data_IF_605880381263
#
_entry.id   IF_605880381263
#
_cell.length_a   1.000
_cell.length_b   1.000
_cell.length_c   1.000
_cell.angle_alpha   90.00
_cell.angle_beta   90.00
_cell.angle_gamma   90.00
#
_symmetry.space_group_name_H-M   'P 1'
#
loop_
_entity.id
_entity.type
_entity.pdbx_description
1 polymer ?
#
# COMPACT_ATOMS: atom_id res chain seq x y z
N UNK A 1 -38.83 68.94 -56.42
CA UNK A 1 -39.18 66.98 -56.16
C UNK A 1 -38.33 66.68 -54.48
N UNK A 2 -39.40 66.44 -53.62
CA UNK A 2 -39.33 65.66 -52.21
C UNK A 2 -39.77 64.25 -52.41
N UNK A 3 -38.86 63.44 -52.90
CA UNK A 3 -39.04 62.14 -52.45
C UNK A 3 -39.47 61.61 -51.21
N UNK A 4 -40.65 60.44 -50.92
CA UNK A 4 -40.91 60.17 -50.26
C UNK A 4 -41.67 58.68 -49.93
N UNK A 5 -40.73 57.63 -49.80
CA UNK A 5 -41.08 56.55 -49.79
C UNK A 5 -40.17 55.83 -48.65
N UNK A 6 -40.29 54.80 -48.29
CA UNK A 6 -39.41 54.04 -47.14
C UNK A 6 -38.91 54.17 -45.36
N UNK A 7 -40.41 54.70 -45.19
CA UNK A 7 -40.29 54.32 -43.37
C UNK A 7 -40.33 52.80 -43.51
N UNK A 8 -39.67 51.97 -43.36
CA UNK A 8 -39.18 50.83 -42.29
C UNK A 8 -40.12 50.73 -40.95
N UNK A 9 -41.39 49.98 -41.02
CA UNK A 9 -41.79 49.60 -39.49
C UNK A 9 -40.57 49.10 -38.38
N UNK A 10 -40.05 49.58 -38.08
CA UNK A 10 -39.02 48.66 -36.92
C UNK A 10 -40.11 47.90 -36.12
N UNK A 11 -39.65 46.90 -36.00
CA UNK A 11 -40.16 45.51 -34.87
C UNK A 11 -39.78 45.57 -34.13
N UNK A 12 -40.61 46.12 -32.80
CA UNK A 12 -40.36 46.38 -32.11
C UNK A 12 -39.60 44.92 -31.19
N UNK A 13 -38.42 44.87 -30.79
CA UNK A 13 -38.26 43.69 -29.84
C UNK A 13 -38.76 43.35 -28.71
N UNK A 14 -39.51 43.42 -27.94
CA UNK A 14 -40.04 43.09 -27.00
C UNK A 14 -39.20 41.91 -26.38
N UNK A 15 -38.16 42.69 -25.45
CA UNK A 15 -37.02 42.10 -24.84
C UNK A 15 -38.20 41.52 -23.58
N UNK A 16 -38.29 40.60 -23.40
CA UNK A 16 -38.44 39.20 -21.91
C UNK A 16 -37.77 39.80 -20.99
N UNK A 17 -38.60 40.42 -19.72
CA UNK A 17 -38.41 40.81 -19.02
C UNK A 17 -38.26 39.87 -17.93
N UNK A 18 -37.33 39.34 -17.51
CA UNK A 18 -37.53 37.86 -16.48
C UNK A 18 -37.97 37.87 -15.28
N UNK A 19 -39.27 37.23 -14.22
CA UNK A 19 -39.29 37.80 -13.38
C UNK A 19 -38.62 37.12 -12.19
N UNK A 20 -38.77 37.77 -11.25
CA UNK A 20 -38.08 37.29 -9.81
C UNK A 20 -38.37 35.68 -9.54
N UNK A 21 -40.20 35.50 -9.85
CA UNK A 21 -40.03 34.13 -9.28
C UNK A 21 -39.95 33.01 -10.56
N UNK A 22 -39.70 33.34 -12.18
CA UNK A 22 -38.88 32.46 -12.86
C UNK A 22 -37.41 32.19 -12.32
N UNK A 23 -36.60 33.00 -11.72
CA UNK A 23 -35.64 32.99 -11.50
C UNK A 23 -35.25 32.25 -10.18
N UNK A 24 -36.38 32.20 -9.16
CA UNK A 24 -36.44 31.89 -7.87
C UNK A 24 -37.02 29.99 -8.21
N UNK A 25 -37.60 29.74 -9.22
CA UNK A 25 -37.84 28.95 -9.29
C UNK A 25 -36.84 27.59 -10.28
N UNK A 26 -36.04 28.70 -11.10
CA UNK A 26 -34.80 27.68 -11.82
C UNK A 26 -33.71 27.40 -10.83
N UNK A 27 -33.33 28.17 -10.06
CA UNK A 27 -32.38 27.91 -8.55
C UNK A 27 -33.02 27.38 -7.71
N UNK A 28 -34.33 27.00 -7.27
CA UNK A 28 -35.00 25.95 -6.46
C UNK A 28 -34.63 24.38 -7.28
N UNK A 29 -34.97 24.42 -8.81
CA UNK A 29 -34.68 22.69 -9.32
C UNK A 29 -33.40 22.82 -9.48
N UNK A 30 -32.41 23.57 -9.78
CA UNK A 30 -30.94 23.62 -9.85
C UNK A 30 -30.59 22.76 -8.12
N UNK A 31 -31.00 23.55 -7.45
CA UNK A 31 -30.69 23.52 -5.85
C UNK A 31 -31.34 21.57 -5.91
N UNK A 32 -32.34 21.38 -6.09
CA UNK A 32 -32.76 20.21 -5.73
C UNK A 32 -31.50 18.99 -7.04
N UNK A 33 -31.44 19.63 -7.74
CA UNK A 33 -31.07 18.41 -8.61
C UNK A 33 -28.96 18.01 -8.00
N UNK A 34 -28.54 19.73 -7.58
CA UNK A 34 -27.72 19.32 -7.01
C UNK A 34 -27.47 18.57 -5.25
N UNK A 35 -28.80 18.80 -4.69
CA UNK A 35 -29.08 18.33 -3.69
C UNK A 35 -29.05 16.26 -4.24
N UNK A 36 -29.58 15.63 -5.01
CA UNK A 36 -29.60 14.52 -5.65
C UNK A 36 -28.23 13.99 -5.80
N UNK A 37 -27.51 14.73 -7.01
CA UNK A 37 -26.16 14.90 -7.77
C UNK A 37 -25.55 15.00 -6.52
N UNK A 38 -24.23 15.14 -5.57
CA UNK A 38 -23.48 15.29 -4.40
C UNK A 38 -23.51 13.82 -4.20
N UNK A 39 -24.36 13.07 -3.36
CA UNK A 39 -24.35 11.91 -2.59
C UNK A 39 -23.78 10.71 -3.94
N UNK A 40 -24.58 10.65 -5.16
CA UNK A 40 -24.13 9.35 -6.05
C UNK A 40 -22.77 9.85 -6.74
N UNK A 41 -22.24 11.24 -6.92
CA UNK A 41 -20.70 11.37 -7.09
C UNK A 41 -19.80 11.00 -5.90
N UNK A 42 -20.46 11.54 -4.85
CA UNK A 42 -19.57 11.08 -3.80
C UNK A 42 -19.13 9.45 -3.65
N UNK A 43 -19.88 8.99 -3.65
CA UNK A 43 -20.14 7.37 -4.03
C UNK A 43 -19.34 6.76 -5.11
N UNK A 44 -19.83 7.15 -6.30
CA UNK A 44 -18.99 7.09 -7.60
C UNK A 44 -17.54 6.99 -8.11
N UNK A 45 -16.79 8.50 -7.00
CA UNK A 45 -16.04 8.97 -6.78
C UNK A 45 -15.04 7.71 -5.98
N UNK A 46 -15.38 7.23 -4.56
CA UNK A 46 -14.29 6.00 -4.26
C UNK A 46 -14.59 4.87 -4.47
N UNK A 47 -15.58 4.76 -5.71
CA UNK A 47 -15.88 2.90 -6.14
C UNK A 47 -14.99 3.47 -7.50
N UNK A 48 -14.76 4.70 -8.03
CA UNK A 48 -13.55 4.80 -9.02
C UNK A 48 -12.32 4.55 -8.03
N UNK A 49 -11.76 5.11 -6.97
CA UNK A 49 -10.72 5.53 -6.24
C UNK A 49 -10.27 4.03 -5.98
N UNK A 50 -11.34 3.13 -5.54
CA UNK A 50 -11.01 1.64 -4.80
C UNK A 50 -10.61 0.64 -6.24
N UNK A 51 -11.17 1.12 -7.38
CA UNK A 51 -10.86 0.41 -8.23
C UNK A 51 -8.98 0.99 -8.82
N UNK A 52 -8.91 1.64 -9.00
CA UNK A 52 -7.44 2.42 -8.60
C UNK A 52 -6.65 1.66 -7.78
N UNK A 53 -7.18 1.68 -6.76
CA UNK A 53 -5.96 0.92 -5.86
C UNK A 53 -5.91 -0.25 -6.18
N UNK A 54 -7.26 -0.98 -6.43
CA UNK A 54 -7.13 -2.41 -6.52
C UNK A 54 -6.44 -2.74 -8.17
N UNK A 55 -6.02 -2.33 -8.90
CA UNK A 55 -5.33 -1.96 -10.37
C UNK A 55 -3.80 -1.82 -9.87
N UNK A 56 -3.62 -0.84 -8.98
CA UNK A 56 -2.48 -0.45 -8.61
C UNK A 56 -1.60 -1.94 -8.18
N UNK A 57 -2.65 -2.77 -6.95
CA UNK A 57 -1.89 -3.78 -6.61
C UNK A 57 -1.69 -4.77 -7.57
N UNK A 58 -2.63 -4.87 -8.47
CA UNK A 58 -2.69 -6.27 -9.56
C UNK A 58 -1.33 -5.67 -10.37
N UNK A 59 -0.97 -4.53 -10.56
CA UNK A 59 -0.11 -3.99 -11.45
C UNK A 59 1.27 -4.17 -10.56
N UNK A 60 1.58 -4.47 -9.54
CA UNK A 60 2.80 -4.72 -7.98
C UNK A 60 2.96 -6.11 -8.24
N UNK A 61 1.82 -7.09 -8.18
CA UNK A 61 1.45 -8.42 -8.21
C UNK A 61 2.71 -8.78 -9.70
N UNK A 62 1.91 -8.09 -10.90
CA UNK A 62 2.33 -8.77 -11.77
C UNK A 62 3.57 -8.44 -12.02
N UNK A 63 4.47 -7.17 -11.78
CA UNK A 63 6.00 -6.56 -11.78
C UNK A 63 6.56 -7.59 -10.96
N UNK A 64 6.05 -8.19 -9.89
CA UNK A 64 7.25 -9.18 -9.23
C UNK A 64 7.18 -10.54 -9.51
N UNK A 65 5.66 -11.32 -10.86
CA UNK A 65 6.02 -12.22 -11.28
C UNK A 65 6.82 -12.30 -12.60
N UNK A 66 7.20 -11.02 -13.04
CA UNK A 66 7.61 -10.58 -14.31
C UNK A 66 9.24 -10.50 -13.69
N UNK A 67 9.35 -10.41 -12.42
CA UNK A 67 10.94 -10.50 -11.44
C UNK A 67 11.38 -11.46 -11.54
N UNK A 68 10.66 -12.21 -11.47
CA UNK A 68 10.72 -13.79 -10.65
C UNK A 68 11.06 -14.76 -11.97
N UNK A 69 10.38 -14.34 -12.59
CA UNK A 69 10.63 -14.80 -14.06
C UNK A 69 11.98 -14.28 -14.75
N UNK A 70 12.57 -13.12 -14.74
CA UNK A 70 13.83 -13.02 -15.00
C UNK A 70 15.07 -13.27 -14.42
N UNK A 71 14.55 -13.55 -13.36
CA UNK A 71 15.61 -13.45 -11.61
C UNK A 71 15.73 -15.03 -11.23
N UNK A 72 15.34 -16.13 -11.67
CA UNK A 72 15.47 -17.31 -11.54
C UNK A 72 14.33 -17.82 -10.57
N UNK A 73 13.46 -17.26 -10.67
CA UNK A 73 11.87 -16.99 -9.40
C UNK A 73 12.14 -16.54 -7.99
N UNK A 74 13.58 -16.13 -7.79
CA UNK A 74 13.57 -14.81 -6.80
C UNK A 74 12.61 -14.06 -6.73
N UNK A 75 12.11 -13.59 -5.26
CA UNK A 75 11.48 -12.26 -4.69
C UNK A 75 12.14 -11.09 -5.17
N UNK A 76 11.20 -9.85 -4.91
CA UNK A 76 12.50 -8.87 -5.38
C UNK A 76 12.38 -8.20 -4.21
N UNK A 77 13.72 -7.70 -4.23
CA UNK A 77 14.08 -6.88 -2.70
C UNK A 77 15.31 -7.51 -1.86
N UNK A 78 16.05 -6.74 -1.54
CA UNK A 78 17.08 -6.65 -1.17
C UNK A 78 17.53 -8.66 -0.39
N UNK A 79 16.27 -8.77 0.98
CA UNK A 79 16.45 -9.57 1.70
C UNK A 79 15.51 -10.77 1.14
N UNK A 80 15.02 -10.51 -0.31
CA UNK A 80 14.05 -11.56 -0.77
C UNK A 80 14.76 -12.06 -2.17
N UNK A 81 15.50 -11.48 -2.54
CA UNK A 81 16.43 -11.46 -3.89
C UNK A 81 17.84 -12.23 -3.66
N UNK A 82 17.64 -13.38 -3.51
CA UNK A 82 19.36 -14.01 -3.44
C UNK A 82 20.16 -14.02 -4.46
N UNK A 83 19.42 -13.10 -5.56
CA UNK A 83 20.64 -12.12 -6.24
C UNK A 83 22.00 -11.91 -5.91
N UNK A 84 21.18 -10.49 -4.71
CA UNK A 84 22.78 -9.95 -4.04
C UNK A 84 23.13 -10.49 -2.82
N UNK A 85 22.22 -11.67 -1.92
CA UNK A 85 23.03 -12.07 -1.14
C UNK A 85 23.83 -13.27 -1.17
N UNK A 86 23.65 -13.80 -2.43
CA UNK A 86 24.77 -14.88 -3.05
C UNK A 86 26.19 -14.47 -3.46
N UNK A 87 26.48 -13.00 -3.53
CA UNK A 87 27.65 -12.74 -4.36
C UNK A 87 28.18 -11.75 -3.66
N UNK A 88 27.51 -11.08 -1.97
CA UNK A 88 27.89 -10.04 -1.24
C UNK A 88 27.78 -8.88 -1.97
N UNK A 89 27.17 -8.59 -3.32
CA UNK A 89 26.87 -7.54 -3.68
C UNK A 89 25.42 -6.31 -2.82
N UNK A 90 25.15 -6.31 -1.75
CA UNK A 90 24.63 -6.45 -0.95
C UNK A 90 25.00 -4.71 -0.87
N UNK A 91 24.44 -3.25 -1.88
CA UNK A 91 24.98 -1.99 -1.52
C UNK A 91 23.61 -1.73 -0.70
N UNK A 92 24.24 -0.77 0.49
CA UNK A 92 23.16 0.08 1.52
C UNK A 92 22.75 1.41 1.07
N UNK A 93 23.05 1.39 -0.18
CA UNK A 93 22.26 2.21 -0.82
C UNK A 93 22.91 3.58 -1.78
N UNK A 94 24.03 3.20 -1.82
CA UNK A 94 24.67 4.10 -2.79
C UNK A 94 24.56 4.21 -4.62
N UNK A 95 23.70 3.05 -4.62
CA UNK A 95 23.60 3.00 -6.11
C UNK A 95 22.59 4.13 -6.55
N UNK A 96 22.58 4.66 -7.76
CA UNK A 96 22.12 5.66 -8.39
C UNK A 96 21.24 4.52 -9.77
N UNK A 97 20.24 4.38 -9.86
CA UNK A 97 19.22 3.77 -10.52
C UNK A 97 17.80 3.23 -10.55
N UNK A 98 16.66 3.87 -11.51
CA UNK A 98 15.79 3.00 -11.15
C UNK A 98 15.21 1.82 -10.81
N UNK A 99 15.68 1.06 -10.73
CA UNK A 99 15.60 -0.20 -10.20
C UNK A 99 16.24 -0.87 -9.21
N UNK A 100 17.60 -0.01 -8.36
CA UNK A 100 18.00 0.18 -6.83
C UNK A 100 17.65 0.08 -5.79
N UNK A 101 17.28 -0.90 -4.93
CA UNK A 101 16.72 -0.92 -4.06
C UNK A 101 17.06 0.27 -3.00
N UNK A 102 15.79 1.25 -2.39
CA UNK A 102 16.26 2.38 -1.44
C UNK A 102 16.31 1.53 0.23
N UNK A 103 16.04 0.58 0.31
CA UNK A 103 15.90 -0.06 1.73
C UNK A 103 15.71 -1.63 1.91
N UNK A 104 16.45 -2.13 2.89
CA UNK A 104 16.52 -3.72 2.70
C UNK A 104 15.14 -4.22 2.11
N UNK A 105 14.15 -3.69 2.69
CA UNK A 105 12.85 -4.24 2.29
C UNK A 105 11.84 -3.88 0.72
N UNK A 106 12.72 -2.73 0.42
CA UNK A 106 12.49 -2.15 -0.97
C UNK A 106 12.57 -3.69 -2.08
N UNK A 107 11.02 -4.27 -2.58
CA UNK A 107 11.00 -4.64 -3.79
C UNK A 107 10.11 -4.00 -4.75
N UNK A 108 9.54 -2.70 -4.82
CA UNK A 108 9.31 -2.11 -5.84
C UNK A 108 9.99 -1.74 -6.65
N UNK A 109 11.16 -0.86 -6.64
CA UNK A 109 13.00 -0.57 -7.12
C UNK A 109 12.83 -2.05 -7.81
N UNK A 110 13.38 -2.76 -7.63
CA UNK A 110 13.53 -3.85 -8.34
C UNK A 110 12.72 -4.15 -8.90
N UNK A 111 11.64 -4.62 -8.36
CA UNK A 111 10.73 -5.66 -9.38
C UNK A 111 10.13 -4.74 -10.47
N UNK A 112 9.77 -3.26 -10.46
CA UNK A 112 9.02 -2.34 -11.02
C UNK A 112 9.67 -0.98 -11.55
N UNK A 113 10.74 -0.65 -11.38
CA UNK A 113 11.61 0.49 -10.99
C UNK A 113 11.84 1.06 -12.66
N UNK A 114 11.94 0.44 -13.48
CA UNK A 114 12.98 0.73 -14.80
C UNK A 114 11.46 0.55 -15.64
N UNK A 115 10.57 -0.28 -15.46
CA UNK A 115 9.47 -0.80 -16.15
C UNK A 115 8.36 0.62 -15.85
N UNK A 116 8.34 1.03 -14.81
CA UNK A 116 7.46 2.38 -14.17
C UNK A 116 7.96 4.15 -14.70
N UNK A 117 8.93 3.69 -14.65
CA UNK A 117 10.22 5.01 -15.15
C UNK A 117 10.14 5.60 -13.65
N UNK A 118 10.65 5.23 -12.45
CA UNK A 118 11.59 5.63 -11.54
C UNK A 118 12.42 6.62 -11.68
N UNK A 119 12.70 7.73 -11.02
CA UNK A 119 13.86 8.86 -10.79
C UNK A 119 15.19 7.26 -10.21
N UNK A 120 16.47 7.43 -11.40
CA UNK A 120 17.96 7.10 -10.80
C UNK A 120 18.05 7.73 -9.91
N UNK A 121 17.76 9.45 -9.00
CA UNK A 121 17.96 9.42 -7.95
C UNK A 121 17.12 8.73 -6.28
N UNK A 122 17.69 8.99 -5.84
CA UNK A 122 17.28 7.87 -4.16
C UNK A 122 16.03 8.94 -3.98
N UNK A 123 16.41 10.09 -3.55
CA UNK A 123 15.14 10.78 -2.78
C UNK A 123 14.04 11.38 -3.90
N UNK A 124 14.10 11.06 -5.38
CA UNK A 124 13.38 11.29 -5.76
C UNK A 124 12.49 10.35 -6.24
N UNK A 125 13.21 9.37 -6.02
CA UNK A 125 12.19 7.83 -6.30
C UNK A 125 11.82 7.48 -5.22
N UNK A 126 12.37 7.93 -3.75
CA UNK A 126 11.15 7.64 -3.10
C UNK A 126 10.08 8.45 -3.13
N UNK A 127 10.37 9.53 -3.37
CA UNK A 127 8.94 10.78 -3.70
C UNK A 127 7.83 10.14 -4.64
N UNK A 128 8.52 9.46 -5.78
CA UNK A 128 7.67 8.76 -7.24
C UNK A 128 7.05 7.65 -6.98
N UNK A 129 7.32 6.60 -5.81
CA UNK A 129 7.06 5.54 -5.14
C UNK A 129 5.67 5.85 -3.92
N UNK A 130 6.06 6.81 -3.30
CA UNK A 130 5.09 6.93 -2.25
C UNK A 130 4.26 8.34 -2.30
N UNK A 131 4.03 9.10 -3.21
CA UNK A 131 3.73 10.21 -3.94
C UNK A 131 2.43 10.38 -4.99
N UNK A 132 3.40 9.55 -5.97
CA UNK A 132 2.83 9.45 -7.56
C UNK A 132 2.65 7.92 -8.33
N UNK A 133 3.33 7.30 -8.49
CA UNK A 133 3.05 6.05 -9.27
C UNK A 133 2.39 4.64 -8.63
N UNK A 134 2.92 4.87 -6.99
CA UNK A 134 2.52 3.70 -6.12
C UNK A 134 1.55 4.40 -5.35
N UNK A 135 1.20 5.15 -4.69
CA UNK A 135 -0.19 5.68 -4.01
C UNK A 135 -1.09 5.74 -4.15
N UNK A 136 -1.91 4.69 -3.25
CA UNK A 136 -3.84 4.58 -3.39
C UNK A 136 -4.58 5.78 -3.69
N UNK A 137 -4.93 6.26 -4.37
CA UNK A 137 -6.10 7.32 -4.55
C UNK A 137 -6.82 7.56 -3.63
N UNK A 138 -7.08 6.58 -2.68
CA UNK A 138 -7.93 6.19 -1.47
C UNK A 138 -7.54 6.42 0.17
N UNK A 139 -6.08 6.53 -0.28
CA UNK A 139 -4.84 6.97 0.80
C UNK A 139 -5.11 8.40 0.85
N UNK A 140 -5.66 8.92 1.97
CA UNK A 140 -5.83 10.79 2.09
C UNK A 140 -5.10 10.82 3.58
N UNK A 141 -4.50 9.68 4.44
CA UNK A 141 -3.65 10.06 5.34
C UNK A 141 -2.30 10.48 5.50
N UNK A 142 -1.22 11.60 5.88
CA UNK A 142 -0.43 12.06 5.89
C UNK A 142 0.35 11.87 7.13
N UNK A 143 1.60 11.25 7.28
CA UNK A 143 2.17 10.87 8.47
C UNK A 143 3.54 11.16 9.46
N UNK A 144 3.92 10.90 10.10
CA UNK A 144 5.05 12.08 10.91
C UNK A 144 5.98 10.85 11.34
N UNK A 145 7.24 10.83 11.85
CA UNK A 145 8.99 10.16 12.54
C UNK A 145 8.62 8.73 12.97
N UNK A 146 9.44 7.99 13.58
CA UNK A 146 9.30 7.23 14.79
C UNK A 146 10.64 7.24 15.44
N UNK A 147 11.74 6.43 14.94
CA UNK A 147 13.25 5.56 14.82
C UNK A 147 14.04 7.17 14.84
N UNK A 148 14.35 7.16 16.45
CA UNK A 148 15.47 8.35 17.01
C UNK A 148 15.94 9.09 15.80
N UNK A 149 15.69 10.44 15.61
CA UNK A 149 16.42 11.40 14.68
C UNK A 149 15.59 11.33 13.55
N UNK A 150 15.22 12.64 13.13
CA UNK A 150 14.07 13.65 12.84
C UNK A 150 14.55 14.26 11.23
N UNK A 151 13.08 14.09 10.16
CA UNK A 151 12.96 15.24 9.04
C UNK A 151 11.42 15.59 9.11
N UNK A 152 11.45 16.58 9.21
CA UNK A 152 10.17 17.27 9.39
C UNK A 152 9.28 17.60 7.74
N UNK A 153 8.58 17.47 7.60
CA UNK A 153 7.48 17.78 6.37
C UNK A 153 6.67 16.74 5.99
N UNK A 154 5.60 17.17 5.15
CA UNK A 154 4.44 16.52 4.90
C UNK A 154 5.33 15.11 3.82
N UNK A 155 5.36 14.25 4.59
CA UNK A 155 5.40 12.99 3.69
C UNK A 155 4.28 12.34 3.86
N UNK A 156 4.23 11.38 2.80
CA UNK A 156 3.17 10.07 2.79
C UNK A 156 3.12 8.79 3.12
N UNK A 157 2.57 8.23 3.67
CA UNK A 157 3.12 6.46 3.40
C UNK A 157 2.74 5.89 2.73
N UNK A 158 3.54 4.38 2.36
CA UNK A 158 3.69 3.27 1.12
C UNK A 158 2.12 3.25 1.46
N UNK A 159 1.42 2.88 0.38
CA UNK A 159 -0.22 2.31 0.47
C UNK A 159 -0.41 0.97 0.31
N UNK A 160 0.68 0.34 0.05
CA UNK A 160 0.87 -0.80 -0.10
C UNK A 160 1.79 -1.92 0.68
N UNK A 161 2.18 -2.63 1.62
CA UNK A 161 2.80 -3.58 2.45
C UNK A 161 3.39 -4.89 1.76
N UNK A 162 4.19 -5.52 1.65
CA UNK A 162 4.49 -6.64 1.67
C UNK A 162 4.93 -7.47 2.71
N UNK A 163 4.21 -8.70 2.57
CA UNK A 163 4.66 -9.83 3.62
C UNK A 163 6.07 -10.35 4.09
N UNK A 164 6.63 -9.69 4.91
CA UNK A 164 7.87 -9.92 5.44
C UNK A 164 8.16 -11.89 5.63
N UNK A 165 7.35 -12.73 6.07
CA UNK A 165 8.48 -14.02 6.02
C UNK A 165 8.21 -14.88 4.67
N UNK A 166 7.60 -14.20 3.60
CA UNK A 166 8.20 -14.29 2.10
C UNK A 166 9.20 -13.60 1.71
N UNK A 167 9.67 -12.37 2.10
CA UNK A 167 10.70 -11.62 2.15
C UNK A 167 12.22 -11.93 3.39
N UNK A 168 12.18 -13.15 3.52
CA UNK A 168 13.50 -13.38 4.38
C UNK A 168 14.38 -14.02 3.80
N UNK A 169 15.70 -13.89 4.21
CA UNK A 169 16.26 -14.82 3.94
C UNK A 169 17.30 -15.12 5.35
N UNK A 170 18.62 -16.66 5.25
CA UNK A 170 19.01 -17.13 6.17
C UNK A 170 20.20 -16.24 6.57
N UNK A 171 20.89 -16.13 5.66
CA UNK A 171 22.68 -15.89 5.59
C UNK A 171 22.95 -13.93 5.65
N UNK A 172 21.58 -13.25 5.48
CA UNK A 172 21.88 -12.13 5.61
C UNK A 172 20.73 -10.70 6.37
N UNK A 173 21.14 -10.92 7.56
CA UNK A 173 20.92 -9.46 8.41
C UNK A 173 20.94 -9.84 9.70
N UNK A 174 22.67 -10.39 10.38
CA UNK A 174 23.13 -10.97 11.43
C UNK A 174 23.93 -10.30 12.03
N UNK A 175 24.23 -8.83 11.42
CA UNK A 175 25.13 -8.14 12.31
C UNK A 175 24.56 -7.25 14.03
N UNK A 176 22.97 -7.91 13.91
CA UNK A 176 22.58 -7.87 15.01
C UNK A 176 21.71 -8.61 15.49
N UNK A 177 21.34 -10.25 14.68
CA UNK A 177 20.30 -11.32 15.03
C UNK A 177 19.18 -10.49 15.08
N UNK A 178 18.62 -9.90 14.06
CA UNK A 178 17.20 -8.87 14.05
C UNK A 178 16.56 -9.09 13.03
N UNK A 179 16.72 -10.43 11.99
CA UNK A 179 15.62 -10.80 11.84
C UNK A 179 14.59 -11.42 12.68
N UNK A 180 13.33 -10.74 12.44
CA UNK A 180 12.31 -11.19 13.28
C UNK A 180 11.85 -12.45 13.14
N UNK A 181 11.85 -13.14 11.43
CA UNK A 181 10.84 -14.15 11.26
C UNK A 181 12.13 -15.57 11.90
N UNK A 182 13.92 -15.43 12.40
CA UNK A 182 14.38 -15.85 12.77
C UNK A 182 14.15 -16.03 14.48
N UNK A 183 13.68 -14.76 14.97
CA UNK A 183 13.07 -15.12 16.13
C UNK A 183 11.82 -16.20 16.54
N UNK A 184 10.98 -16.02 15.40
CA UNK A 184 9.94 -16.69 15.69
C UNK A 184 10.32 -18.64 15.23
N UNK A 185 10.56 -18.51 14.10
CA UNK A 185 11.26 -19.74 13.63
C UNK A 185 12.70 -19.92 13.04
N UNK A 186 12.93 -21.01 13.16
CA UNK A 186 14.33 -21.47 12.42
C UNK A 186 13.99 -22.23 11.02
N UNK A 187 14.39 -21.77 9.77
CA UNK A 187 14.03 -21.72 8.87
C UNK A 187 14.79 -22.65 8.29
N UNK A 188 14.83 -24.04 7.09
CA UNK A 188 15.34 -24.83 6.63
C UNK A 188 16.95 -24.14 6.32
N UNK A 189 17.90 -24.93 6.23
CA UNK A 189 18.88 -24.71 5.22
C UNK A 189 19.37 -24.43 4.12
N UNK A 190 18.44 -24.62 3.80
CA UNK A 190 18.32 -24.74 1.92
C UNK A 190 17.02 -23.57 1.79
N UNK A 191 16.77 -23.07 2.49
CA UNK A 191 15.53 -21.99 2.50
C UNK A 191 16.15 -21.04 1.83
N UNK A 192 15.52 -20.57 0.37
CA UNK A 192 15.28 -19.82 -0.66
C UNK A 192 14.30 -18.76 -1.02
N UNK A 193 14.05 -17.48 -0.89
CA UNK A 193 12.97 -16.73 -1.23
C UNK A 193 12.24 -16.77 -2.68
N UNK A 194 12.27 -17.87 -3.34
CA UNK A 194 11.72 -17.69 -4.38
C UNK A 194 10.48 -18.53 -4.49
N UNK A 195 9.98 -17.85 -6.03
CA UNK A 195 8.13 -18.08 -6.21
C UNK A 195 7.85 -19.59 -6.48
N UNK A 196 9.30 -20.54 -7.15
CA UNK A 196 8.77 -21.64 -7.41
C UNK A 196 8.79 -22.93 -5.88
N UNK A 197 9.05 -22.06 -4.84
CA UNK A 197 9.69 -22.93 -3.14
C UNK A 197 8.13 -22.62 -2.88
N UNK A 198 7.53 -21.34 -2.72
CA UNK A 198 6.23 -21.19 -1.96
C UNK A 198 5.10 -22.19 -2.43
N UNK A 199 5.10 -23.03 -3.28
CA UNK A 199 4.07 -23.68 -3.85
C UNK A 199 2.48 -22.85 -4.44
N UNK A 200 1.45 -22.94 -3.23
CA UNK A 200 0.47 -22.46 -3.90
C UNK A 200 0.36 -21.20 -3.86
N UNK A 201 0.87 -19.98 -4.93
CA UNK A 201 1.27 -18.77 -5.04
C UNK A 201 -0.37 -18.21 -5.23
N UNK A 202 -1.21 -18.61 -5.98
CA UNK A 202 -2.55 -18.13 -5.45
C UNK A 202 -3.58 -17.49 -4.61
N UNK A 203 -2.81 -18.83 -3.09
CA UNK A 203 -3.32 -18.45 -1.94
C UNK A 203 -2.79 -17.46 -0.85
N UNK A 204 -1.72 -17.56 -1.55
CA UNK A 204 -0.28 -16.29 -0.51
C UNK A 204 -0.11 -14.63 -1.65
N UNK A 205 -0.80 -13.90 -0.35
CA UNK A 205 -0.79 -12.80 -0.59
C UNK A 205 0.46 -12.28 -0.35
N UNK A 206 1.46 -11.42 -1.62
CA UNK A 206 2.72 -10.44 -1.45
C UNK A 206 2.24 -9.33 -0.96
N UNK A 207 1.60 -8.46 -1.59
CA UNK A 207 1.40 -7.06 -0.57
C UNK A 207 -0.17 -6.99 -1.03
N UNK A 208 -0.52 -5.83 0.25
CA UNK A 208 -1.97 -5.57 0.74
C UNK A 208 -1.40 -3.79 0.69
N UNK A 209 -3.33 -3.24 1.23
CA UNK A 209 -2.87 -2.18 1.45
C UNK A 209 -2.56 -2.01 2.64
N UNK A 210 -1.22 -1.10 3.01
CA UNK A 210 -0.26 -0.39 3.56
C UNK A 210 -0.83 0.64 4.18
N UNK A 211 -0.84 1.14 5.52
CA UNK A 211 -0.85 1.90 6.26
C UNK A 211 -0.90 1.84 7.46
N UNK A 212 -0.27 2.55 8.20
CA UNK A 212 -0.38 2.78 10.06
C UNK A 212 -0.23 4.03 11.27
N UNK A 213 -0.90 4.81 10.75
CA UNK A 213 -1.34 6.03 12.12
C UNK A 213 -0.22 6.76 12.64
N UNK A 214 -1.26 7.67 12.84
CA UNK A 214 -0.98 8.58 14.14
C UNK A 214 -1.76 8.62 15.42
N UNK A 215 -1.25 8.96 16.38
CA UNK A 215 -1.91 9.44 17.35
C UNK A 215 -2.16 10.72 17.62
N UNK A 216 -3.61 11.29 17.40
CA UNK A 216 -3.53 12.75 17.52
C UNK A 216 -3.79 13.38 19.12
N UNK A 217 -4.06 12.11 20.14
CA UNK A 217 -4.20 12.96 21.37
C UNK A 217 -2.89 12.89 22.61
N UNK A 218 -1.53 12.24 21.85
CA UNK A 218 -0.61 12.54 22.50
C UNK A 218 1.20 13.28 21.96
N UNK A 219 0.90 13.25 20.51
CA UNK A 219 1.64 13.89 19.86
C UNK A 219 3.00 12.93 19.53
N UNK A 220 3.12 11.51 19.60
CA UNK A 220 4.35 10.98 19.33
C UNK A 220 3.63 10.13 18.23
N UNK A 221 4.54 9.57 17.26
CA UNK A 221 4.02 9.30 15.93
C UNK A 221 5.48 7.99 15.05
N UNK A 222 4.94 7.42 14.73
CA UNK A 222 5.93 5.90 14.19
C UNK A 222 6.04 5.39 13.34
N UNK A 223 6.95 5.59 11.99
CA UNK A 223 7.90 4.95 11.68
C UNK A 223 9.10 6.07 10.75
N UNK A 224 10.23 5.08 10.31
CA UNK A 224 11.37 6.13 9.82
C UNK A 224 11.10 6.22 8.40
N UNK A 225 11.19 7.11 7.47
CA UNK A 225 11.25 7.96 6.49
C UNK A 225 12.56 7.74 5.51
N UNK A 226 13.72 7.79 5.97
CA UNK A 226 14.64 8.08 5.71
C UNK A 226 15.10 6.75 4.28
N UNK A 227 15.75 7.28 3.33
CA UNK A 227 15.95 6.63 2.17
C UNK A 227 17.83 5.92 3.10
N UNK A 228 17.66 4.45 2.69
CA UNK A 228 18.66 3.86 3.46
C UNK A 228 18.96 3.79 4.67
N UNK A 229 17.41 3.28 5.52
CA UNK A 229 17.67 3.12 6.47
C UNK A 229 18.05 1.31 6.45
N UNK A 230 18.38 1.52 7.70
CA UNK A 230 19.61 0.09 8.05
C UNK A 230 18.42 -0.96 8.84
N UNK A 231 17.94 -0.36 9.59
CA UNK A 231 17.42 -1.31 10.75
C UNK A 231 15.66 -1.41 10.41
N UNK A 232 15.23 -2.10 9.51
CA UNK A 232 13.64 -2.10 9.22
C UNK A 232 13.37 -1.55 7.87
N UNK A 233 12.38 -1.67 7.51
CA UNK A 233 12.04 -0.66 5.70
C UNK A 233 10.64 -0.73 5.97
N UNK A 234 10.20 0.33 5.41
CA UNK A 234 8.57 0.67 4.72
C UNK A 234 7.38 -0.04 4.50
N UNK A 235 8.08 -0.72 3.34
CA UNK A 235 7.73 -1.57 2.32
C UNK A 235 7.16 -3.28 2.64
N UNK A 236 7.63 -3.99 3.96
CA UNK A 236 7.32 -4.89 3.94
C UNK A 236 6.58 -4.36 5.75
N UNK A 237 6.11 -3.36 6.09
CA UNK A 237 5.40 -3.46 7.47
C UNK A 237 4.00 -3.81 7.28
N UNK A 238 3.88 -4.12 8.65
CA UNK A 238 2.65 -4.96 8.94
C UNK A 238 1.36 -4.62 8.47
N UNK A 239 0.61 -4.77 7.54
CA UNK A 239 -0.53 -4.72 7.04
C UNK A 239 -1.89 -5.21 7.89
N UNK A 240 -3.01 -4.45 7.65
CA UNK A 240 -3.97 -4.71 8.79
C UNK A 240 -4.32 -6.07 8.88
N UNK A 241 -4.30 -6.88 7.78
CA UNK A 241 -5.10 -8.38 7.64
C UNK A 241 -4.25 -9.38 8.84
N UNK A 242 -2.88 -8.69 8.91
CA UNK A 242 -1.71 -9.63 10.22
C UNK A 242 -2.29 -10.19 11.62
N UNK A 243 -2.49 -10.97 12.01
CA UNK A 243 -3.01 -11.39 13.05
C UNK A 243 -1.67 -10.81 14.32
N UNK A 244 -2.18 -9.64 15.12
CA UNK A 244 -1.56 -10.08 16.63
C UNK A 244 0.02 -9.79 16.95
N UNK A 245 1.13 -10.21 15.79
CA UNK A 245 2.22 -10.80 15.82
C UNK A 245 3.25 -9.31 16.21
N UNK A 246 3.60 -9.19 17.67
CA UNK A 246 4.23 -8.29 18.43
C UNK A 246 4.56 -6.53 17.95
N UNK A 247 4.41 -6.23 17.68
CA UNK A 247 4.08 -4.78 17.37
C UNK A 247 2.59 -4.75 17.04
N UNK A 248 1.86 -3.30 17.01
CA UNK A 248 0.37 -3.00 16.85
C UNK A 248 0.26 -3.01 15.04
N UNK A 249 0.36 -4.08 14.91
CA UNK A 249 -0.02 -4.06 13.20
C UNK A 249 -1.63 -4.41 12.90
N UNK A 250 -2.15 -5.08 14.13
CA UNK A 250 -3.46 -5.36 14.03
C UNK A 250 -4.23 -4.05 13.95
N UNK A 251 -5.69 -3.55 13.50
CA UNK A 251 -6.48 -2.75 13.77
C UNK A 251 -7.24 -2.24 14.70
N UNK A 252 -7.52 -3.81 15.31
CA UNK A 252 -8.43 -4.16 16.48
C UNK A 252 -7.73 -4.26 17.47
N UNK A 253 -6.30 -4.17 17.55
CA UNK A 253 -5.51 -4.74 19.10
C UNK A 253 -5.27 -3.31 19.84
N UNK A 254 -5.77 -1.58 19.42
CA UNK A 254 -5.52 -1.08 20.15
C UNK A 254 -6.90 -0.72 21.29
N UNK A 255 -5.57 -0.26 22.35
CA UNK A 255 -6.79 0.02 23.63
C UNK A 255 -8.12 0.45 23.78
N UNK A 256 -8.63 1.27 23.07
CA UNK A 256 -9.71 1.85 23.03
C UNK A 256 -10.53 1.98 22.26
N UNK A 257 -11.64 2.42 21.69
CA UNK A 257 -12.83 1.70 21.16
C UNK A 257 -12.66 2.81 19.81
N UNK A 258 -12.01 4.13 20.34
CA UNK A 258 -11.83 5.24 19.12
C UNK A 258 -10.62 4.65 18.30
N UNK A 259 -9.52 4.45 18.80
CA UNK A 259 -8.29 4.17 18.38
C UNK A 259 -8.97 3.01 17.63
N UNK A 260 -9.77 1.73 17.77
CA UNK A 260 -9.85 1.28 16.88
C UNK A 260 -11.00 1.32 15.59
N UNK A 261 -11.77 2.32 15.91
CA UNK A 261 -12.39 2.96 14.64
C UNK A 261 -11.99 3.72 13.52
N UNK A 262 -10.92 4.34 14.37
CA UNK A 262 -9.73 5.04 13.28
C UNK A 262 -9.22 4.26 12.64
N UNK A 263 -8.92 3.28 13.30
CA UNK A 263 -7.98 2.19 12.45
C UNK A 263 -8.69 1.15 11.41
N UNK A 264 -9.96 0.72 11.56
CA UNK A 264 -10.68 0.52 10.58
C UNK A 264 -11.31 1.20 9.52
N UNK A 265 -11.26 2.31 9.76
CA UNK A 265 -11.31 3.42 8.30
C UNK A 265 -10.49 3.51 7.49
N UNK A 266 -9.12 3.37 7.67
CA UNK A 266 -7.94 3.45 6.70
C UNK A 266 -7.59 2.36 6.20
N UNK A 267 -7.73 0.95 7.18
CA UNK A 267 -7.77 -0.26 6.73
C UNK A 267 -8.34 -0.47 5.35
N UNK A 268 -9.75 -0.52 5.87
CA UNK A 268 -11.03 -1.14 5.20
C UNK A 268 -11.23 0.45 3.70
N UNK A 269 -10.49 1.66 3.58
CA UNK A 269 -10.85 2.37 2.87
C UNK A 269 -12.09 1.96 1.47
N UNK A 270 -11.47 0.91 1.05
CA UNK A 270 -12.31 0.80 -0.27
C UNK A 270 -13.06 -0.21 0.12
N UNK A 271 -14.65 0.42 0.64
CA UNK A 271 -16.01 0.35 0.82
C UNK A 271 -16.43 -0.73 1.90
N UNK A 272 -14.99 -0.70 2.94
CA UNK A 272 -15.55 -2.11 4.11
C UNK A 272 -14.49 -2.67 3.74
N UNK A 273 -14.20 -3.09 2.46
CA UNK A 273 -13.08 -3.45 1.76
C UNK A 273 -11.64 -3.35 2.17
N UNK A 274 -10.87 -4.77 2.54
CA UNK A 274 -9.39 -4.42 2.03
C UNK A 274 -8.57 -4.99 0.79
N UNK A 275 -7.75 -4.60 -0.25
CA UNK A 275 -6.92 -4.69 -1.32
C UNK A 275 -5.83 -5.52 -0.55
N UNK A 276 -5.74 -6.92 -1.39
CA UNK A 276 -4.74 -7.68 -1.74
C UNK A 276 -4.14 -7.99 -2.93
N UNK A 277 -2.66 -8.04 -3.00
CA UNK A 277 -2.07 -8.97 -4.35
C UNK A 277 -1.99 -10.04 -4.35
N UNK A 278 -1.25 -10.93 -4.46
CA UNK A 278 -1.05 -12.35 -5.04
C UNK A 278 0.50 -12.63 -4.97
N UNK A 279 0.95 -13.95 -5.22
CA UNK A 279 2.33 -14.13 -5.60
C UNK A 279 1.91 -14.79 -7.01
N UNK A 280 1.26 -14.87 -7.61
CA UNK A 280 0.85 -15.36 -9.40
C UNK A 280 0.29 -14.13 -9.90
N UNK A 281 0.36 -12.92 -9.21
CA UNK A 281 0.28 -11.64 -9.95
C UNK A 281 -1.26 -11.05 -10.11
N UNK A 282 -2.58 -12.47 -9.13
CA UNK A 282 -3.60 -11.76 -9.22
C UNK A 282 -3.88 -10.56 -8.00
N UNK A 283 -4.92 -9.77 -7.78
CA UNK A 283 -5.35 -8.88 -6.68
C UNK A 283 -6.63 -9.24 -6.77
N UNK A 284 -7.42 -8.66 -5.21
CA UNK A 284 -8.92 -9.20 -5.02
C UNK A 284 -9.21 -7.96 -3.55
N UNK A 285 -10.14 -7.91 -3.49
CA UNK A 285 -10.87 -6.92 -2.71
C UNK A 285 -11.30 -8.21 -1.28
N UNK A 286 -10.86 -8.17 -0.23
CA UNK A 286 -10.87 -9.37 0.54
C UNK A 286 -12.34 -8.28 2.03
N UNK A 287 -12.92 -8.73 2.41
CA UNK A 287 -14.12 -8.33 3.32
C UNK A 287 -12.78 -8.59 4.73
N UNK A 288 -13.46 -7.54 5.75
CA UNK A 288 -12.92 -7.54 7.23
C UNK A 288 -12.76 -9.62 7.61
N UNK A 289 -13.66 -10.13 7.11
CA UNK A 289 -13.49 -11.40 8.01
C UNK A 289 -12.78 -12.54 7.65
N UNK A 290 -12.37 -11.99 6.12
CA UNK A 290 -11.44 -12.76 5.39
C UNK A 290 -9.99 -12.63 5.67
N UNK A 291 -9.90 -10.98 5.59
CA UNK A 291 -8.37 -10.41 5.55
C UNK A 291 -7.83 -10.96 7.20
N UNK A 292 -9.07 -10.77 8.12
CA UNK A 292 -8.40 -11.29 9.59
C UNK A 292 -8.04 -12.72 9.46
N UNK A 293 -8.28 -13.44 8.60
CA UNK A 293 -7.25 -14.88 8.31
C UNK A 293 -6.02 -15.10 7.23
N UNK A 294 -5.59 -13.92 7.07
CA UNK A 294 -4.27 -13.39 6.58
C UNK A 294 -3.29 -14.10 7.93
N UNK A 295 -2.20 -15.55 7.86
CA UNK A 295 -2.24 -15.78 8.95
C UNK A 295 -0.28 -15.66 7.73
N UNK A 296 0.93 -15.68 8.69
CA UNK A 296 2.19 -15.56 7.96
C UNK A 296 2.25 -16.80 8.10
N UNK A 297 3.12 -17.00 6.65
CA UNK A 297 3.68 -18.42 5.52
C UNK A 297 4.96 -18.80 6.61
N UNK A 298 5.43 -19.46 6.53
CA UNK A 298 6.66 -20.42 6.88
C UNK A 298 7.07 -21.54 5.67
N UNK A 299 8.29 -21.47 5.34
CA UNK A 299 8.46 -22.56 4.65
C UNK A 299 8.55 -23.42 5.33
N UNK A 300 7.93 -24.97 4.78
CA UNK A 300 7.89 -26.48 5.29
C UNK A 300 9.63 -26.52 5.72
N UNK A 301 9.51 -27.74 6.55
CA UNK A 301 10.73 -27.99 7.54
C UNK A 301 10.93 -26.84 8.23
N UNK A 302 10.27 -25.38 8.46
CA UNK A 302 10.94 -24.66 9.35
C UNK A 302 9.97 -25.42 11.06
N UNK A 303 11.06 -25.27 11.94
CA UNK A 303 10.94 -25.41 13.27
C UNK A 303 10.95 -24.20 14.07
N UNK A 304 9.74 -24.68 14.88
CA UNK A 304 8.75 -23.31 15.80
C UNK A 304 9.63 -23.32 17.13
N UNK A 305 10.40 -21.75 17.08
CA UNK A 305 11.01 -21.42 18.04
C UNK A 305 10.18 -20.83 18.90
N UNK A 306 9.09 -19.66 18.95
CA UNK A 306 8.69 -19.16 19.68
C UNK A 306 6.84 -18.98 19.66
N UNK A 307 5.99 -19.88 19.67
CA UNK A 307 4.77 -19.68 19.69
C UNK A 307 3.81 -18.97 20.02
N UNK A 308 4.33 -18.02 21.39
CA UNK A 308 3.77 -16.86 22.07
C UNK A 308 4.28 -15.47 20.46
N UNK A 309 5.00 -15.83 19.43
CA UNK A 309 4.99 -14.74 18.46
C UNK A 309 4.64 -15.90 17.39
N UNK A 310 4.17 -16.54 17.33
CA UNK A 310 2.84 -17.17 16.01
C UNK A 310 1.59 -16.89 16.51
N UNK A 311 1.22 -17.26 17.74
CA UNK A 311 -0.20 -17.00 17.90
C UNK A 311 -1.72 -17.88 17.16
N UNK A 312 -0.85 -19.02 16.42
CA UNK A 312 -1.56 -20.43 16.35
C UNK A 312 -1.34 -21.04 17.32
N UNK A 313 -2.43 -21.58 17.82
CA UNK A 313 -3.13 -22.43 18.89
C UNK A 313 -2.89 -24.11 18.83
N UNK A 314 -2.57 -24.41 17.71
CA UNK A 314 -2.52 -25.33 17.22
C UNK A 314 -0.96 -25.76 17.07
N UNK A 315 -0.06 -24.81 17.67
CA UNK A 315 1.20 -25.09 17.36
C UNK A 315 1.88 -24.71 18.64
N UNK A 316 2.87 -26.16 18.84
CA UNK A 316 4.40 -25.95 19.72
C UNK A 316 5.81 -25.65 19.48
N UNK A 317 6.44 -25.39 20.54
CA UNK A 317 7.51 -24.75 20.40
C UNK A 317 8.30 -26.46 19.81
N UNK A 318 9.42 -26.16 19.09
CA UNK A 318 10.18 -27.52 18.71
C UNK A 318 8.96 -28.26 17.54
N UNK A 319 8.09 -27.54 16.79
CA UNK A 319 7.34 -28.58 16.06
C UNK A 319 7.82 -27.68 14.48
N UNK A 320 7.23 -28.86 13.38
CA UNK A 320 7.78 -28.69 12.73
C UNK A 320 6.88 -28.32 11.40
N UNK A 321 6.82 -27.23 10.89
CA UNK A 321 5.66 -26.58 9.85
C UNK A 321 5.96 -27.49 8.68
N UNK A 322 4.72 -27.73 7.98
CA UNK A 322 4.56 -28.69 6.65
C UNK A 322 4.62 -27.71 5.58
#
# INVERSE_FOLDING_TARGET
MRDSSNLVPGGESFKRAFTLIELLVVISIIALLIGILLPALGAARKTAQSAACLSNLRSSGQGVAIYATDNRDWLPGPNSSGAHLNDNTYDNGEENGSSAALQNFDWISPAMGSLIGLSDDADERLKDIFLNNFRCPSNDVTYDFQFGGGTAGDLVTNSYSAMTPFMASREFFVDQGRSWVLAVVDMPDQYDARLDLVGSATEKVWAMDGSRYVDASNGEISFNAFPKQKDGGNFASWGPGLSRLVRNGNPYKRENETQIKNSEIHAYRHNGALNASFLDGHASSMQVEESQKIHHYFPGGSIVKNTSQLLDQDVENGDIIR
#
